data_IF_964627349379
#
_entry.id   IF_964627349379
#
_cell.length_a   1.000
_cell.length_b   1.000
_cell.length_c   1.000
_cell.angle_alpha   90.00
_cell.angle_beta   90.00
_cell.angle_gamma   90.00
#
_symmetry.space_group_name_H-M   'P 1'
#
loop_
_entity.id
_entity.type
_entity.pdbx_description
1 polymer ?
#
# COMPACT_ATOMS: atom_id res chain seq x y z
N UNK A 1 -18.45 -13.19 -11.56
CA UNK A 1 -17.06 -11.87 -11.06
C UNK A 1 -15.84 -12.12 -9.85
N UNK A 2 -14.73 -12.28 -10.84
CA UNK A 2 -13.86 -12.26 -10.03
C UNK A 2 -13.34 -10.77 -9.43
N UNK A 3 -12.87 -10.61 -8.15
CA UNK A 3 -12.40 -9.56 -7.60
C UNK A 3 -10.87 -9.47 -6.77
N UNK A 4 -10.17 -8.79 -7.00
CA UNK A 4 -8.55 -9.18 -6.09
C UNK A 4 -8.74 -8.04 -5.37
N UNK A 5 -9.02 -8.18 -3.97
CA UNK A 5 -8.40 -6.78 -3.30
C UNK A 5 -6.54 -6.96 -2.32
N UNK A 6 -6.53 -5.60 -2.64
CA UNK A 6 -4.73 -5.36 -2.20
C UNK A 6 -4.50 -4.65 -1.31
N UNK A 7 -4.00 -5.12 -0.13
CA UNK A 7 -3.06 -4.21 1.07
C UNK A 7 -1.78 -3.49 0.44
N UNK A 8 -1.81 -2.34 -0.41
CA UNK A 8 -0.09 -2.33 -0.64
C UNK A 8 0.72 -1.46 0.68
N UNK A 9 1.92 -1.87 0.01
CA UNK A 9 3.28 -2.03 1.19
C UNK A 9 3.41 -0.78 2.25
N UNK A 10 3.97 -1.01 3.56
CA UNK A 10 3.34 0.29 4.52
C UNK A 10 2.86 0.33 5.55
N UNK A 11 1.24 -0.75 5.33
CA UNK A 11 0.46 -1.26 6.44
C UNK A 11 1.36 -1.94 7.90
N UNK A 12 0.61 -1.53 9.06
CA UNK A 12 1.46 -1.84 10.19
C UNK A 12 1.91 -3.62 9.79
N UNK A 13 3.51 -4.24 9.72
CA UNK A 13 3.32 -5.83 9.91
C UNK A 13 2.83 -6.38 10.97
N UNK A 14 2.08 -5.71 11.94
CA UNK A 14 2.31 -6.29 12.87
C UNK A 14 0.80 -6.68 12.89
N UNK A 15 0.18 -5.92 12.12
CA UNK A 15 -1.78 -6.11 12.18
C UNK A 15 -2.36 -6.55 10.72
N UNK A 16 -2.85 -7.52 10.91
CA UNK A 16 -3.66 -8.09 9.38
C UNK A 16 -4.68 -7.13 9.20
N UNK A 17 -4.53 -6.55 7.98
CA UNK A 17 -5.41 -5.38 7.20
C UNK A 17 -6.59 -6.10 7.52
N UNK A 18 -7.66 -6.05 8.23
CA UNK A 18 -8.89 -6.75 8.97
C UNK A 18 -9.94 -6.05 7.97
N UNK A 19 -10.25 -4.59 8.03
CA UNK A 19 -11.04 -4.17 7.10
C UNK A 19 -11.13 -4.99 5.56
N UNK A 20 -10.39 -4.87 4.74
CA UNK A 20 -9.92 -5.85 3.46
C UNK A 20 -10.20 -7.50 3.88
N UNK A 21 -10.12 -7.92 4.75
CA UNK A 21 -10.81 -9.24 5.18
C UNK A 21 -12.14 -9.55 5.27
N UNK A 22 -12.79 -8.27 6.23
CA UNK A 22 -14.13 -7.87 6.46
C UNK A 22 -14.68 -7.79 4.77
N UNK A 23 -14.37 -7.01 3.65
CA UNK A 23 -14.71 -6.57 2.76
C UNK A 23 -14.57 -7.75 1.65
N UNK A 24 -14.20 -8.39 1.94
CA UNK A 24 -13.85 -9.89 1.07
C UNK A 24 -14.85 -10.85 1.35
N UNK A 25 -15.09 -11.17 2.83
CA UNK A 25 -16.08 -11.97 3.23
C UNK A 25 -17.43 -11.48 2.75
N UNK A 26 -17.76 -10.02 3.04
CA UNK A 26 -19.02 -9.42 2.77
C UNK A 26 -19.34 -9.63 1.23
N UNK A 27 -18.44 -9.37 0.20
CA UNK A 27 -18.16 -9.58 -0.91
C UNK A 27 -18.40 -11.36 -1.40
N UNK A 28 -17.89 -12.33 -0.66
CA UNK A 28 -17.95 -13.60 -0.96
C UNK A 28 -19.49 -14.02 -0.89
N UNK A 29 -20.39 -13.33 0.23
CA UNK A 29 -21.85 -13.45 0.37
C UNK A 29 -22.44 -12.86 -0.40
N UNK A 30 -22.15 -11.97 -0.93
CA UNK A 30 -22.87 -11.30 -2.37
C UNK A 30 -22.63 -11.90 -3.66
N UNK A 31 -21.58 -13.19 -3.66
CA UNK A 31 -21.60 -14.24 -5.01
C UNK A 31 -20.27 -13.72 -6.23
N UNK A 32 -19.45 -12.85 -5.08
CA UNK A 32 -18.40 -12.31 -6.03
C UNK A 32 -17.33 -13.50 -5.60
N UNK A 33 -16.45 -13.90 -6.77
CA UNK A 33 -15.11 -14.44 -6.08
C UNK A 33 -14.11 -13.22 -5.56
N UNK A 34 -13.63 -13.72 -4.67
CA UNK A 34 -12.50 -12.52 -4.25
C UNK A 34 -11.33 -13.60 -3.78
N UNK A 35 -10.17 -12.68 -4.41
CA UNK A 35 -8.57 -13.07 -4.08
C UNK A 35 -7.97 -12.23 -2.82
N UNK A 36 -7.86 -12.10 -2.21
CA UNK A 36 -7.24 -11.21 -0.86
C UNK A 36 -5.75 -11.66 -0.83
N UNK A 37 -5.30 -10.16 -1.21
CA UNK A 37 -3.61 -9.91 -0.91
C UNK A 37 -3.11 -9.12 -0.51
N UNK A 38 -1.97 -9.64 0.90
CA UNK A 38 -1.58 -8.27 1.76
C UNK A 38 -0.18 -8.32 0.73
N UNK A 39 -0.44 -7.27 0.09
CA UNK A 39 1.18 -7.14 -0.26
C UNK A 39 1.97 -6.29 0.58
N UNK A 40 1.33 -5.50 1.40
CA UNK A 40 2.70 -5.01 2.49
C UNK A 40 3.34 -6.00 3.23
N UNK A 41 2.55 -7.36 4.13
CA UNK A 41 3.92 -8.16 4.15
C UNK A 41 4.17 -9.15 3.58
N UNK A 42 3.87 -9.43 2.67
CA UNK A 42 4.27 -10.26 1.09
C UNK A 42 5.85 -9.85 0.19
N UNK A 43 5.67 -8.45 0.30
CA UNK A 43 6.78 -7.44 -0.07
C UNK A 43 8.07 -7.35 0.99
N UNK A 44 7.78 -7.08 2.33
CA UNK A 44 8.49 -7.28 3.07
C UNK A 44 9.05 -8.88 3.55
N UNK A 45 8.45 -9.31 3.42
CA UNK A 45 8.95 -10.90 3.31
C UNK A 45 9.82 -11.18 2.46
N UNK A 46 9.34 -10.82 1.19
CA UNK A 46 9.96 -10.73 -0.51
C UNK A 46 11.41 -10.13 -0.08
N UNK A 47 11.99 -8.86 0.41
CA UNK A 47 12.94 -8.22 0.50
C UNK A 47 13.84 -8.84 1.37
N UNK A 48 13.35 -9.05 2.30
CA UNK A 48 13.78 -9.46 3.80
C UNK A 48 14.65 -11.24 3.34
N UNK A 49 14.08 -11.37 2.50
CA UNK A 49 14.62 -13.36 2.15
C UNK A 49 16.01 -12.76 2.10
N UNK A 50 16.86 -13.42 2.54
CA UNK A 50 18.58 -13.58 3.31
C UNK A 50 19.55 -13.38 1.85
N UNK A 51 18.84 -14.54 0.91
CA UNK A 51 19.62 -13.91 -0.27
C UNK A 51 19.28 -12.87 -1.22
N UNK A 52 18.37 -12.28 -1.27
CA UNK A 52 18.29 -10.80 -1.91
C UNK A 52 18.66 -9.74 -1.07
N UNK A 53 18.37 -9.65 0.42
CA UNK A 53 18.87 -8.73 1.23
C UNK A 53 20.12 -8.57 1.77
N UNK A 54 21.08 -9.58 1.64
CA UNK A 54 22.48 -9.51 2.19
C UNK A 54 23.40 -8.48 1.74
N UNK A 55 23.02 -9.07 0.27
CA UNK A 55 24.07 -8.29 -0.54
C UNK A 55 23.68 -6.70 -0.91
N UNK A 56 22.43 -6.38 -0.60
CA UNK A 56 22.22 -4.89 -0.42
C UNK A 56 22.77 -4.13 0.65
N UNK A 57 22.20 -4.67 1.64
CA UNK A 57 22.77 -4.55 3.37
C UNK A 57 24.31 -4.26 3.49
N UNK A 58 24.94 -5.35 2.76
CA UNK A 58 26.59 -5.23 2.65
C UNK A 58 27.11 -3.61 2.48
N UNK A 59 26.05 -3.60 0.87
CA UNK A 59 27.08 -1.81 0.30
C UNK A 59 26.58 -0.96 1.12
N UNK A 60 25.35 -1.21 2.02
CA UNK A 60 24.38 -0.09 2.27
C UNK A 60 25.58 0.16 4.00
N UNK A 61 25.59 -0.91 4.54
CA UNK A 61 26.72 -0.16 5.67
C UNK A 61 27.73 0.24 5.51
N UNK A 62 28.51 -0.29 4.32
CA UNK A 62 29.56 0.59 3.84
C UNK A 62 29.67 1.53 3.29
N UNK A 63 28.33 2.36 2.90
CA UNK A 63 28.08 3.26 2.47
C UNK A 63 27.68 4.45 3.72
N UNK A 64 27.07 4.21 4.73
CA UNK A 64 26.85 4.58 5.72
C UNK A 64 28.19 4.37 6.49
N UNK A 65 28.97 3.81 6.88
CA UNK A 65 30.61 3.81 7.28
C UNK A 65 31.46 5.13 6.92
N UNK A 66 30.80 5.47 5.61
CA UNK A 66 31.98 6.14 4.73
C UNK A 66 31.72 7.39 5.50
N UNK A 67 30.22 7.81 6.37
CA UNK A 67 29.34 8.97 6.72
C UNK A 67 29.11 10.07 5.90
N UNK A 68 28.66 9.24 4.70
CA UNK A 68 28.19 10.00 3.51
C UNK A 68 27.19 10.66 4.04
N UNK A 69 26.66 12.41 3.65
CA UNK A 69 25.49 12.24 4.93
C UNK A 69 24.31 12.69 4.26
N UNK A 70 23.13 12.40 4.60
CA UNK A 70 21.68 12.14 3.91
C UNK A 70 21.55 13.09 3.34
N UNK A 71 20.74 13.52 2.60
CA UNK A 71 19.59 14.73 2.28
C UNK A 71 18.25 14.96 1.75
N UNK A 72 17.51 15.30 2.71
CA UNK A 72 17.83 15.49 3.95
C UNK A 72 18.12 14.22 5.18
N UNK A 73 18.61 14.59 5.92
CA UNK A 73 19.29 13.76 7.24
C UNK A 73 18.02 12.86 7.74
N UNK A 74 17.98 11.87 7.61
CA UNK A 74 17.30 10.36 8.11
C UNK A 74 17.81 10.48 9.81
N UNK A 75 16.96 10.81 10.66
CA UNK A 75 16.85 10.16 12.10
C UNK A 75 17.28 8.80 11.82
N UNK A 76 16.31 7.81 11.12
CA UNK A 76 17.10 6.75 11.58
C UNK A 76 18.27 6.01 11.11
N UNK A 77 19.09 6.82 9.95
CA UNK A 77 19.96 6.44 9.59
C UNK A 77 21.06 6.99 10.17
N UNK A 78 20.88 8.60 11.10
CA UNK A 78 21.55 8.52 11.83
C UNK A 78 21.83 7.97 13.18
N UNK A 79 20.82 7.38 13.71
CA UNK A 79 20.93 6.68 14.66
C UNK A 79 21.99 5.13 14.19
N UNK A 80 21.55 4.90 12.97
CA UNK A 80 22.39 3.55 12.76
C UNK A 80 23.82 3.95 12.42
N UNK A 81 23.90 5.18 11.96
CA UNK A 81 25.30 5.76 11.75
C UNK A 81 26.26 6.15 13.25
N UNK A 82 25.28 6.66 13.84
CA UNK A 82 26.47 7.24 15.38
C UNK A 82 25.88 6.40 16.72
N UNK A 83 24.83 5.33 16.91
CA UNK A 83 24.36 4.97 17.73
C UNK A 83 24.56 3.41 17.97
N UNK A 84 24.66 2.56 16.53
CA UNK A 84 24.32 1.33 16.70
C UNK A 84 25.90 0.84 15.93
N UNK A 85 26.37 1.78 15.21
CA UNK A 85 27.58 1.54 14.05
C UNK A 85 27.36 0.37 13.32
N UNK A 86 27.48 1.20 11.56
CA UNK A 86 26.63 -0.51 10.34
C UNK A 86 27.38 -1.55 10.24
N UNK A 87 28.63 -1.58 10.51
CA UNK A 87 29.27 -2.96 11.03
C UNK A 87 28.64 -3.93 11.81
N UNK A 88 28.13 -3.38 13.11
CA UNK A 88 27.91 -4.13 14.17
C UNK A 88 26.10 -4.28 13.51
N UNK A 89 25.62 -3.38 13.48
CA UNK A 89 23.95 -4.06 12.76
C UNK A 89 24.68 -5.14 11.56
N UNK A 90 25.08 -4.47 10.51
CA UNK A 90 25.17 -5.99 9.59
C UNK A 90 25.42 -7.17 10.46
N UNK A 91 26.52 -7.38 11.14
CA UNK A 91 26.58 -8.19 12.02
C UNK A 91 25.63 -9.26 12.18
N UNK A 92 24.83 -8.24 13.36
CA UNK A 92 23.27 -8.81 14.07
C UNK A 92 22.54 -9.27 12.68
N UNK A 93 22.38 -8.80 11.59
CA UNK A 93 21.75 -9.27 10.44
C UNK A 93 22.28 -10.29 9.90
N UNK A 94 23.78 -10.88 9.99
CA UNK A 94 24.06 -11.88 9.06
C UNK A 94 23.65 -12.94 10.26
N UNK A 95 23.86 -12.49 11.38
CA UNK A 95 23.18 -13.68 12.74
C UNK A 95 21.82 -13.60 12.97
N UNK A 96 20.85 -13.29 12.75
CA UNK A 96 19.53 -13.03 13.38
C UNK A 96 18.73 -13.23 12.54
N UNK A 97 18.86 -12.77 11.36
CA UNK A 97 17.63 -12.68 9.66
C UNK A 97 17.41 -14.03 9.64
N UNK A 98 18.52 -14.97 9.17
CA UNK A 98 18.09 -16.36 8.96
C UNK A 98 18.15 -16.87 9.63
N UNK A 99 17.88 -16.97 11.13
CA UNK A 99 17.13 -17.45 12.03
C UNK A 99 15.74 -17.31 12.39
N UNK A 100 15.79 -16.33 12.15
CA UNK A 100 13.83 -15.27 12.21
C UNK A 100 13.00 -15.57 10.66
N UNK A 101 14.27 -15.67 10.01
CA UNK A 101 12.72 -15.56 8.59
C UNK A 101 12.63 -17.09 7.86
N UNK A 102 11.95 -17.50 7.87
CA UNK A 102 11.19 -18.59 6.45
C UNK A 102 10.82 -18.39 5.41
N UNK A 103 10.40 -19.29 4.71
CA UNK A 103 9.73 -19.19 3.04
C UNK A 103 8.14 -18.64 3.58
N UNK A 104 7.65 -19.11 4.59
CA UNK A 104 6.16 -19.12 4.97
C UNK A 104 5.76 -18.06 6.23
N UNK A 105 6.84 -17.66 7.09
CA UNK A 105 6.70 -16.51 7.99
C UNK A 105 7.96 -16.24 8.44
N UNK A 106 7.87 -15.46 9.54
CA UNK A 106 8.76 -14.34 10.59
C UNK A 106 8.56 -15.14 11.80
N UNK A 107 9.51 -16.04 11.93
CA UNK A 107 9.98 -17.09 13.15
C UNK A 107 10.37 -16.52 14.51
N UNK A 108 9.66 -15.24 15.21
CA UNK A 108 10.17 -14.85 16.30
C UNK A 108 10.55 -14.98 17.58
N UNK A 109 11.67 -14.98 18.12
CA UNK A 109 11.32 -15.51 19.90
C UNK A 109 10.60 -14.88 20.51
N UNK A 110 9.35 -14.35 21.88
CA UNK A 110 8.96 -13.65 22.51
C UNK A 110 10.04 -13.61 23.18
N UNK A 111 10.92 -13.90 23.65
CA UNK A 111 12.26 -13.65 24.81
C UNK A 111 13.45 -12.41 24.28
N UNK A 112 13.42 -12.39 23.09
CA UNK A 112 14.07 -11.85 21.86
C UNK A 112 13.37 -10.53 20.91
N UNK A 113 12.22 -10.70 20.71
CA UNK A 113 11.54 -9.99 20.49
C UNK A 113 11.93 -8.55 20.13
N UNK A 114 12.51 -7.70 20.81
CA UNK A 114 12.49 -6.26 20.40
C UNK A 114 13.93 -6.50 19.78
N UNK A 115 15.63 -7.42 20.32
CA UNK A 115 16.60 -7.57 19.50
C UNK A 115 16.01 -7.70 17.72
N UNK A 116 15.41 -8.61 17.83
CA UNK A 116 14.53 -8.89 16.61
C UNK A 116 14.05 -8.01 15.55
N UNK A 117 13.39 -7.28 16.08
CA UNK A 117 12.54 -6.45 15.94
C UNK A 117 13.19 -5.03 15.05
N UNK A 118 14.61 -4.58 16.00
CA UNK A 118 15.54 -3.63 15.71
C UNK A 118 16.15 -4.57 14.61
N UNK A 119 16.81 -5.69 14.91
CA UNK A 119 17.56 -6.12 13.25
C UNK A 119 16.62 -6.17 12.30
N UNK A 120 15.48 -6.30 12.32
CA UNK A 120 14.53 -6.47 10.97
C UNK A 120 14.63 -4.77 10.39
N UNK A 121 14.46 -4.08 11.68
CA UNK A 121 14.27 -2.42 11.22
C UNK A 121 16.17 -1.98 10.51
N UNK A 122 17.15 -2.56 11.20
CA UNK A 122 18.03 -2.25 10.56
C UNK A 122 18.54 -2.95 9.31
N UNK A 123 17.76 -3.66 9.18
CA UNK A 123 18.17 -5.25 7.91
C UNK A 123 17.33 -3.82 6.52
N UNK A 124 16.35 -3.79 6.86
CA UNK A 124 15.75 -2.62 6.10
C UNK A 124 16.52 -1.45 5.86
N UNK A 125 16.56 -0.65 6.76
CA UNK A 125 17.91 0.46 6.27
C UNK A 125 18.81 0.21 5.87
N UNK A 126 19.52 -0.91 5.88
CA UNK A 126 20.95 -1.08 5.25
C UNK A 126 20.55 -1.77 3.77
N UNK A 127 19.43 -2.28 3.48
CA UNK A 127 19.63 -2.74 2.34
C UNK A 127 18.64 -1.42 1.42
N UNK A 128 18.35 -0.10 1.49
CA UNK A 128 17.81 0.88 0.98
C UNK A 128 18.44 2.12 1.22
N UNK A 129 19.81 1.60 1.83
CA UNK A 129 20.69 2.80 1.73
C UNK A 129 21.21 3.62 0.47
N UNK A 130 21.43 3.30 -0.63
CA UNK A 130 21.71 3.40 -1.58
C UNK A 130 20.40 3.81 -2.59
N UNK A 131 19.48 3.63 -1.91
CA UNK A 131 18.07 4.92 -2.37
C UNK A 131 17.66 5.52 -2.59
N UNK A 132 19.07 6.61 -1.91
CA UNK A 132 18.73 7.88 -1.34
C UNK A 132 18.05 8.91 -2.32
N UNK A 133 17.16 9.86 -1.75
CA UNK A 133 16.95 10.06 -0.73
C UNK A 133 16.07 9.15 0.35
N UNK A 134 15.73 8.36 0.69
CA UNK A 134 14.99 7.61 1.12
C UNK A 134 15.35 5.94 1.85
N UNK A 135 14.62 5.84 3.13
CA UNK A 135 15.04 4.73 3.54
C UNK A 135 13.59 4.03 3.92
N UNK A 136 13.57 2.56 3.92
CA UNK A 136 12.41 2.16 4.72
C UNK A 136 12.84 1.46 5.83
N UNK A 137 12.29 1.52 7.10
CA UNK A 137 12.44 0.94 8.17
C UNK A 137 11.08 0.09 8.24
N UNK A 138 11.16 -0.69 9.93
CA UNK A 138 9.87 -1.37 10.16
C UNK A 138 8.88 -0.61 10.35
N UNK A 139 9.22 0.67 10.97
CA UNK A 139 7.88 1.98 11.18
C UNK A 139 7.43 2.46 10.07
N UNK A 140 8.06 2.27 8.60
CA UNK A 140 7.52 2.58 7.71
C UNK A 140 8.53 3.52 6.87
N UNK A 141 8.28 4.56 6.06
CA UNK A 141 9.49 5.19 6.04
C UNK A 141 9.66 6.68 6.97
N UNK A 142 10.65 6.30 7.46
CA UNK A 142 10.64 7.54 9.18
C UNK A 142 11.25 8.85 8.81
N UNK A 143 11.61 9.20 7.44
CA UNK A 143 12.20 10.32 7.60
C UNK A 143 12.00 10.80 5.85
N UNK A 144 11.61 10.53 4.70
CA UNK A 144 11.45 11.40 3.77
C UNK A 144 9.98 11.34 2.90
N UNK A 145 9.85 12.64 2.43
CA UNK A 145 8.89 12.97 1.39
C UNK A 145 8.99 11.81 0.18
N UNK A 146 8.25 10.95 0.47
CA UNK A 146 8.02 10.25 -0.90
C UNK A 146 7.60 10.48 -2.29
N UNK A 147 8.22 10.86 -2.34
CA UNK A 147 8.34 11.43 -4.33
C UNK A 147 9.31 10.19 -4.87
N UNK A 148 9.34 9.21 -5.09
CA UNK A 148 10.26 8.31 -5.74
C UNK A 148 10.51 8.70 -6.99
N UNK A 149 11.49 8.78 -7.27
CA UNK A 149 12.13 8.62 -8.54
C UNK A 149 11.59 7.68 -9.54
N UNK A 150 11.11 8.01 -10.65
CA UNK A 150 10.21 6.62 -11.48
C UNK A 150 11.57 5.70 -11.57
N UNK A 151 11.31 4.54 -10.16
CA UNK A 151 12.10 3.30 -10.49
C UNK A 151 12.61 2.93 -9.08
N UNK A 152 12.61 4.08 -8.40
CA UNK A 152 13.12 3.88 -7.03
C UNK A 152 12.18 3.58 -5.83
N UNK A 153 11.36 2.75 -6.29
CA UNK A 153 9.93 2.44 -5.33
C UNK A 153 10.97 0.65 -4.58
N UNK A 154 11.39 0.52 -3.65
CA UNK A 154 12.38 -0.84 -3.15
C UNK A 154 11.79 -1.99 -3.03
N UNK A 155 10.04 -1.95 -3.74
CA UNK A 155 9.27 -2.93 -3.67
C UNK A 155 9.06 -3.41 -5.19
N UNK A 156 9.49 -2.56 -5.90
CA UNK A 156 9.30 -3.01 -7.53
C UNK A 156 9.77 -4.34 -8.15
N UNK A 157 10.43 -4.96 -7.94
CA UNK A 157 10.86 -6.26 -8.02
C UNK A 157 10.16 -7.10 -7.55
N UNK A 158 9.65 -6.83 -6.26
CA UNK A 158 8.37 -8.11 -5.57
C UNK A 158 6.90 -7.79 -6.47
N UNK A 159 7.12 -6.58 -7.16
CA UNK A 159 5.53 -6.24 -7.83
C UNK A 159 5.78 -6.86 -9.77
N UNK A 160 6.45 -6.92 -10.10
CA UNK A 160 7.11 -7.18 -11.25
C UNK A 160 7.35 -8.93 -11.56
N UNK A 161 7.93 -9.57 -10.30
CA UNK A 161 8.36 -11.03 -10.64
C UNK A 161 7.45 -11.79 -9.36
N UNK A 162 6.36 -11.27 -8.71
CA UNK A 162 4.88 -12.20 -7.87
C UNK A 162 3.86 -11.20 -8.10
N UNK A 163 3.87 -10.08 -7.49
CA UNK A 163 2.58 -9.44 -7.21
C UNK A 163 1.47 -9.57 -8.93
N UNK A 164 2.17 -8.74 -9.76
CA UNK A 164 1.46 -8.58 -11.13
C UNK A 164 1.42 -9.75 -11.77
N UNK A 165 2.58 -10.84 -11.79
CA UNK A 165 2.08 -12.31 -12.72
C UNK A 165 0.90 -12.87 -11.72
N UNK A 166 1.25 -12.90 -10.78
CA UNK A 166 -0.26 -13.48 -9.44
C UNK A 166 -1.62 -12.99 -9.83
N UNK A 167 -2.08 -11.50 -9.84
CA UNK A 167 -2.88 -10.75 -10.00
C UNK A 167 -3.32 -11.06 -11.37
N UNK A 168 -2.54 -11.05 -12.93
CA UNK A 168 -2.76 -11.47 -13.57
C UNK A 168 -3.07 -12.96 -14.09
N UNK A 169 -3.10 -13.86 -13.69
CA UNK A 169 -3.31 -15.18 -13.66
C UNK A 169 -4.80 -15.65 -12.96
N UNK A 170 -4.97 -14.62 -11.70
CA UNK A 170 -6.09 -14.48 -11.67
C UNK A 170 -7.62 -14.37 -12.38
N UNK A 171 -7.15 -13.21 -13.50
CA UNK A 171 -7.63 -12.98 -14.38
C UNK A 171 -8.82 -12.21 -13.50
N UNK A 172 -8.54 -10.85 -12.77
CA UNK A 172 -9.89 -9.98 -12.35
C UNK A 172 -10.64 -9.80 -12.97
N UNK A 173 -11.92 -9.23 -13.01
CA UNK A 173 -13.19 -8.46 -13.74
C UNK A 173 -12.74 -6.92 -13.11
N UNK A 174 -12.20 -7.19 -11.90
CA UNK A 174 -11.76 -5.43 -11.23
C UNK A 174 -10.77 -5.96 -9.86
N UNK A 175 -9.91 -4.91 -9.86
CA UNK A 175 -9.37 -4.49 -8.44
C UNK A 175 -9.53 -3.51 -7.67
N UNK A 176 -9.40 -3.76 -5.85
CA UNK A 176 -9.61 -2.81 -5.23
C UNK A 176 -8.17 -2.89 -4.44
N UNK A 177 -7.62 -1.40 -4.41
CA UNK A 177 -6.57 -1.04 -3.74
C UNK A 177 -7.10 -0.86 -2.78
N UNK A 178 -6.94 -0.92 -1.42
CA UNK A 178 -7.15 -0.63 -0.13
C UNK A 178 -5.91 0.40 0.96
N UNK A 179 -5.76 1.93 0.35
CA UNK A 179 -5.11 2.79 0.66
C UNK A 179 -5.30 3.27 2.66
N UNK A 180 -4.84 2.78 3.09
CA UNK A 180 -5.17 3.33 4.78
C UNK A 180 -4.31 4.32 5.29
N UNK A 181 -2.90 4.23 5.46
CA UNK A 181 -2.21 5.51 5.15
C UNK A 181 -2.07 6.05 4.37
N UNK A 182 -1.10 7.14 4.48
CA UNK A 182 -0.62 8.48 3.96
C UNK A 182 0.52 7.77 2.81
N UNK A 183 1.24 7.17 3.81
CA UNK A 183 2.52 6.64 3.15
C UNK A 183 2.82 5.30 2.47
N UNK A 184 1.31 4.77 2.13
CA UNK A 184 1.07 3.93 0.81
C UNK A 184 0.54 4.68 -0.46
N UNK A 185 0.45 5.34 -0.36
CA UNK A 185 0.02 6.25 -1.66
C UNK A 185 1.28 5.87 -2.82
N UNK A 186 2.51 6.65 -2.73
CA UNK A 186 3.07 6.15 -3.90
C UNK A 186 3.83 4.53 -4.09
N UNK A 187 3.33 3.79 -3.12
CA UNK A 187 3.57 2.63 -3.11
C UNK A 187 2.18 2.02 -4.16
N UNK A 188 1.01 2.05 -3.71
CA UNK A 188 -0.36 1.80 -4.22
C UNK A 188 -0.29 2.25 -5.53
N UNK A 189 0.65 4.13 -6.00
CA UNK A 189 0.52 4.88 -7.16
C UNK A 189 1.18 3.50 -7.93
N UNK A 190 2.34 2.83 -7.70
CA UNK A 190 3.66 2.55 -8.08
C UNK A 190 2.64 0.83 -9.03
N UNK A 191 1.97 -0.05 -7.82
CA UNK A 191 1.15 -0.93 -8.16
C UNK A 191 0.22 -0.66 -9.01
N UNK A 192 -0.42 0.48 -8.92
CA UNK A 192 -1.58 0.78 -10.08
C UNK A 192 -0.62 0.88 -11.61
N UNK A 193 0.43 1.53 -11.49
CA UNK A 193 1.00 1.81 -12.59
C UNK A 193 1.34 0.56 -13.15
N UNK A 194 1.85 -0.29 -12.71
CA UNK A 194 2.78 -1.71 -13.23
C UNK A 194 1.42 -2.73 -13.29
N UNK A 195 0.33 -2.50 -12.62
CA UNK A 195 -0.94 -3.89 -13.24
C UNK A 195 -1.71 -2.91 -14.48
N UNK A 196 -1.52 -1.68 -14.51
CA UNK A 196 -1.94 -1.40 -15.91
C UNK A 196 -1.39 -1.55 -17.46
N UNK A 197 0.09 -2.22 -17.38
CA UNK A 197 0.79 -2.30 -17.99
C UNK A 197 0.43 -3.92 -18.33
N UNK A 198 0.10 -4.47 -17.78
CA UNK A 198 -0.69 -5.55 -17.88
C UNK A 198 -2.42 -6.02 -18.22
N UNK A 199 -2.92 -5.41 -17.19
CA UNK A 199 -4.43 -5.44 -17.35
C UNK A 199 -4.92 -4.25 -17.80
N UNK A 200 -4.96 -4.39 -19.16
CA UNK A 200 -5.83 -2.96 -19.86
C UNK A 200 -7.33 -3.10 -19.46
N UNK A 201 -7.64 -2.35 -19.18
CA UNK A 201 -9.55 -2.23 -19.12
C UNK A 201 -9.95 -2.39 -18.08
N UNK A 202 -9.68 -3.12 -17.14
CA UNK A 202 -9.54 -4.07 -15.93
C UNK A 202 -10.38 -2.47 -14.49
N UNK A 203 -11.28 -2.84 -14.38
CA UNK A 203 -11.33 -1.47 -13.68
C UNK A 203 -10.61 -1.52 -11.97
N UNK A 204 -10.20 -0.62 -11.99
CA UNK A 204 -9.34 -0.59 -10.46
C UNK A 204 -10.11 1.00 -9.58
N UNK A 205 -10.61 0.43 -8.52
CA UNK A 205 -11.39 0.76 -7.36
C UNK A 205 -10.12 1.11 -6.10
N UNK A 206 -10.24 2.23 -5.69
CA UNK A 206 -9.54 2.91 -4.77
C UNK A 206 -10.27 3.11 -3.41
N UNK A 207 -9.76 2.44 -2.19
CA UNK A 207 -10.38 3.08 -0.76
C UNK A 207 -9.58 2.96 0.34
N UNK A 208 -10.25 2.50 1.52
CA UNK A 208 -9.33 2.82 2.50
C UNK A 208 -9.38 4.18 3.62
N UNK A 209 -8.94 3.88 4.87
CA UNK A 209 -9.21 5.37 5.99
C UNK A 209 -8.17 6.34 5.15
N UNK A 210 -7.11 6.27 4.27
CA UNK A 210 -6.83 7.68 4.02
C UNK A 210 -7.62 8.15 2.98
N UNK A 211 -8.00 7.42 2.23
CA UNK A 211 -9.11 8.08 0.89
C UNK A 211 -10.36 7.93 1.37
N UNK A 212 -10.76 7.40 2.91
CA UNK A 212 -11.86 8.03 3.17
C UNK A 212 -11.88 9.06 3.63
N UNK A 213 -10.71 9.47 4.52
CA UNK A 213 -10.26 11.54 5.27
C UNK A 213 -10.55 11.69 4.72
N UNK A 214 -9.60 11.58 2.90
CA UNK A 214 -9.57 12.91 2.20
C UNK A 214 -10.99 13.32 1.75
N UNK A 215 -12.03 12.16 1.05
CA UNK A 215 -13.15 12.01 1.20
C UNK A 215 -14.27 13.11 1.88
N UNK A 216 -13.71 12.46 3.11
CA UNK A 216 -14.83 13.25 4.38
C UNK A 216 -14.60 15.28 4.39
N UNK A 217 -13.01 15.16 4.22
CA UNK A 217 -12.76 16.61 4.13
C UNK A 217 -13.23 17.36 2.71
N UNK A 218 -13.53 16.87 1.49
CA UNK A 218 -13.16 16.96 0.00
C UNK A 218 -15.01 17.55 -0.03
N UNK A 219 -15.89 16.42 0.90
CA UNK A 219 -17.24 16.49 0.30
C UNK A 219 -17.46 17.83 0.29
N UNK A 220 -18.52 18.41 -0.71
CA UNK A 220 -19.23 19.83 -0.48
C UNK A 220 -20.39 20.03 0.39
N UNK A 221 -20.12 20.86 1.03
CA UNK A 221 -21.78 21.10 1.35
C UNK A 221 -23.14 21.05 0.69
N UNK A 222 -23.37 21.94 -0.29
CA UNK A 222 -23.91 21.90 -1.51
C UNK A 222 -23.51 20.73 -2.60
N UNK A 223 -24.58 20.60 -3.47
CA UNK A 223 -23.90 19.69 -4.91
C UNK A 223 -23.57 18.36 -4.45
N UNK A 224 -22.53 17.74 -5.87
CA UNK A 224 -22.05 16.52 -5.84
C UNK A 224 -20.81 16.73 -6.30
N UNK A 225 -19.51 18.26 -6.61
CA UNK A 225 -18.56 18.28 -7.42
C UNK A 225 -17.54 18.72 -6.72
N UNK A 226 -16.30 18.52 -6.93
CA UNK A 226 -15.39 19.39 -6.75
C UNK A 226 -14.18 19.51 -7.32
N UNK A 227 -14.08 20.95 -7.94
CA UNK A 227 -13.33 21.03 -8.88
C UNK A 227 -11.52 20.73 -8.55
N UNK A 228 -11.10 20.83 -9.83
CA UNK A 228 -9.86 19.88 -9.61
C UNK A 228 -8.84 21.34 -10.24
N UNK A 229 -8.51 21.83 -8.92
CA UNK A 229 -7.45 23.51 -9.45
C UNK A 229 -6.13 23.16 -9.78
N UNK A 230 -5.41 23.71 -10.95
CA UNK A 230 -4.68 23.70 -11.46
C UNK A 230 -3.55 24.86 -10.49
N UNK A 231 -2.29 24.58 -10.20
CA UNK A 231 -1.40 25.01 -9.54
C UNK A 231 -0.60 24.47 -8.47
N UNK A 232 -1.14 24.84 -6.90
CA UNK A 232 -0.75 24.90 -5.75
C UNK A 232 -1.28 23.10 -5.74
N UNK A 233 -0.45 22.06 -5.61
CA UNK A 233 -1.60 20.69 -5.10
C UNK A 233 -2.52 21.01 -4.09
N UNK A 234 -3.74 20.74 -3.86
CA UNK A 234 -4.92 20.16 -3.25
C UNK A 234 -5.12 19.03 -2.50
N UNK A 235 -5.55 18.86 -1.79
CA UNK A 235 -5.96 17.49 -1.47
C UNK A 235 -7.13 16.87 -2.47
N UNK A 236 -7.72 17.64 -3.05
CA UNK A 236 -8.72 17.27 -4.49
C UNK A 236 -7.89 16.58 -5.44
N UNK A 237 -6.54 17.24 -5.68
CA UNK A 237 -5.41 16.64 -7.16
C UNK A 237 -5.20 15.34 -6.19
N UNK A 238 -4.45 15.23 -4.80
CA UNK A 238 -4.11 13.80 -4.02
C UNK A 238 -5.35 12.91 -4.27
N UNK A 239 -6.39 13.41 -4.13
CA UNK A 239 -7.42 12.29 -3.96
C UNK A 239 -8.12 11.77 -5.51
N UNK A 240 -7.85 12.83 -6.82
CA UNK A 240 -7.87 12.63 -7.88
C UNK A 240 -6.25 12.07 -8.22
N UNK A 241 -5.64 11.71 -8.23
CA UNK A 241 -4.62 11.29 -8.70
C UNK A 241 -4.33 10.22 -8.09
N UNK A 242 -4.96 9.47 -6.94
CA UNK A 242 -4.95 8.21 -6.64
C UNK A 242 -6.46 7.36 -7.04
N UNK A 243 -7.39 8.24 -8.29
CA UNK A 243 -8.49 7.70 -8.77
C UNK A 243 -8.34 7.12 -10.07
N UNK A 244 -8.12 5.89 -9.83
CA UNK A 244 -7.74 5.22 -11.73
C UNK A 244 -9.26 5.40 -12.30
N UNK A 245 -10.14 4.19 -11.40
CA UNK A 245 -11.57 4.02 -12.51
C UNK A 245 -12.53 4.93 -11.19
N UNK A 246 -12.36 3.96 -10.16
CA UNK A 246 -13.12 5.33 -9.14
C UNK A 246 -12.68 4.73 -7.71
N UNK A 247 -12.74 5.53 -6.89
CA UNK A 247 -12.84 5.03 -5.64
C UNK A 247 -13.81 5.41 -4.71
N UNK A 248 -13.70 4.58 -3.64
CA UNK A 248 -14.28 4.19 -2.33
C UNK A 248 -14.88 5.37 -0.96
N UNK A 249 -15.86 5.92 -0.29
CA UNK A 249 -16.01 6.68 0.60
C UNK A 249 -16.82 6.31 1.44
N UNK A 250 -15.45 6.19 2.52
CA UNK A 250 -16.81 5.74 3.55
C UNK A 250 -16.49 4.03 4.14
N UNK A 251 -17.56 3.54 4.70
CA UNK A 251 -17.64 1.53 4.43
C UNK A 251 -17.20 0.97 2.97
N UNK A 252 -16.73 0.35 2.59
CA UNK A 252 -16.58 -0.28 1.41
C UNK A 252 -17.12 -1.18 0.97
N UNK A 253 -18.10 -1.84 1.97
CA UNK A 253 -18.99 -3.77 1.70
C UNK A 253 -20.03 -2.80 0.61
N UNK A 254 -20.93 -2.23 0.91
CA UNK A 254 -22.15 -1.78 0.02
C UNK A 254 -21.85 -1.16 -1.51
N UNK A 255 -20.98 -0.09 -1.19
CA UNK A 255 -20.27 0.74 -2.22
C UNK A 255 -19.78 -0.25 -3.47
N UNK A 256 -18.63 -0.93 -3.28
CA UNK A 256 -17.83 -2.06 -3.43
C UNK A 256 -18.80 -2.96 -4.00
N UNK A 257 -19.82 -3.59 -3.78
CA UNK A 257 -20.48 -4.99 -4.06
C UNK A 257 -21.35 -3.93 -5.21
N UNK A 258 -22.08 -2.91 -4.79
CA UNK A 258 -22.75 -2.24 -6.15
C UNK A 258 -21.75 -1.69 -7.61
N UNK A 259 -20.74 -1.46 -6.93
CA UNK A 259 -19.72 -1.75 -8.45
C UNK A 259 -19.44 -2.52 -9.15
N UNK A 260 -18.95 -3.49 -8.07
CA UNK A 260 -18.95 -5.19 -9.09
C UNK A 260 -20.32 -5.70 -10.21
N UNK A 261 -21.70 -5.44 -9.16
CA UNK A 261 -23.00 -5.54 -9.70
C UNK A 261 -22.87 -4.46 -11.28
N UNK A 262 -22.19 -3.51 -11.22
CA UNK A 262 -22.50 -2.40 -12.11
C UNK A 262 -21.37 -2.36 -13.71
N UNK A 263 -20.52 -2.82 -12.96
CA UNK A 263 -19.20 -3.65 -13.66
C UNK A 263 -20.02 -4.92 -14.55
N UNK A 264 -20.71 -5.79 -13.88
CA UNK A 264 -20.61 -7.05 -14.18
C UNK A 264 -21.99 -7.16 -15.44
N UNK A 265 -22.59 -5.68 -15.38
CA UNK A 265 -24.01 -5.64 -16.11
C UNK A 265 -23.41 -4.19 -17.33
N UNK A 266 -22.13 -4.25 -16.86
CA UNK A 266 -21.84 -3.36 -18.09
C UNK A 266 -22.29 -1.45 -17.54
N UNK A 267 -22.74 -1.45 -16.46
CA UNK A 267 -23.71 -0.36 -16.32
C UNK A 267 -22.50 1.08 -15.85
N UNK A 268 -22.84 2.21 -16.00
CA UNK A 268 -22.55 3.27 -15.47
C UNK A 268 -21.97 3.16 -14.04
N UNK A 269 -20.82 3.84 -13.38
CA UNK A 269 -20.47 3.44 -12.13
C UNK A 269 -21.09 4.94 -11.34
N UNK A 270 -21.89 5.93 -12.19
CA UNK A 270 -21.98 7.47 -11.40
C UNK A 270 -23.65 6.95 -11.02
N UNK A 271 -22.93 7.86 -9.60
CA UNK A 271 -24.37 7.99 -8.51
C UNK A 271 -24.95 6.74 -7.94
N UNK A 272 -23.68 5.82 -8.11
CA UNK A 272 -24.02 4.61 -6.95
C UNK A 272 -23.31 5.17 -5.51
N UNK A 273 -23.91 4.64 -4.63
CA UNK A 273 -23.90 5.32 -2.92
C UNK A 273 -22.23 5.17 -2.94
N UNK A 274 -21.83 6.19 -1.91
CA UNK A 274 -20.44 5.65 -1.70
C UNK A 274 -19.22 5.61 -2.82
N UNK A 275 -19.35 5.61 -4.12
CA UNK A 275 -19.00 5.59 -5.11
C UNK A 275 -18.15 7.16 -5.45
N UNK A 276 -17.02 7.49 -5.58
CA UNK A 276 -16.22 8.97 -6.06
C UNK A 276 -15.83 8.69 -7.41
N UNK A 277 -15.78 9.26 -8.09
CA UNK A 277 -15.35 9.86 -9.73
C UNK A 277 -14.49 10.70 -9.84
N UNK A 278 -13.52 10.82 -10.99
CA UNK A 278 -12.73 11.67 -11.42
C UNK A 278 -13.51 12.15 -12.61
N UNK A 279 -14.22 13.36 -13.39
CA UNK A 279 -14.50 13.59 -14.43
C UNK A 279 -13.07 14.48 -15.12
N UNK A 280 -12.08 13.87 -15.96
CA UNK A 280 -11.38 15.20 -16.72
C UNK A 280 -11.67 15.80 -17.43
N UNK A 281 -12.88 15.90 -18.34
CA UNK A 281 -13.28 16.41 -18.89
C UNK A 281 -14.11 17.80 -18.42
N UNK A 282 -14.42 17.88 -16.94
CA UNK A 282 -14.65 18.80 -16.36
C UNK A 282 -13.78 19.30 -15.57
N UNK A 283 -12.68 18.52 -15.38
CA UNK A 283 -11.79 18.82 -14.34
C UNK A 283 -12.20 18.39 -12.62
N UNK A 284 -13.45 17.44 -12.58
CA UNK A 284 -13.96 17.58 -11.32
C UNK A 284 -14.18 16.17 -10.81
N UNK A 285 -13.95 16.09 -9.37
CA UNK A 285 -14.04 14.54 -8.84
C UNK A 285 -15.54 14.92 -8.20
N UNK A 286 -16.93 13.96 -8.99
CA UNK A 286 -17.88 13.65 -8.49
C UNK A 286 -18.05 12.55 -7.61
N UNK A 287 -18.83 13.20 -6.42
CA UNK A 287 -19.19 12.12 -5.36
C UNK A 287 -20.79 11.72 -6.04
N UNK A 288 -20.71 10.21 -5.52
CA UNK A 288 -21.85 9.65 -5.38
C UNK A 288 -22.68 9.90 -4.09
N UNK A 289 -24.32 9.54 -4.19
CA UNK A 289 -24.68 10.15 -2.49
C UNK A 289 -24.12 9.16 -1.46
N UNK A 290 -24.21 9.98 -0.30
CA UNK A 290 -23.46 9.14 0.84
C UNK A 290 -24.63 7.36 0.99
N UNK A 291 -23.49 7.23 0.96
CA UNK A 291 -23.31 5.30 1.45
C UNK A 291 -23.46 5.15 3.27
N UNK A 292 -24.79 4.70 3.78
CA UNK A 292 -24.68 4.67 5.35
C UNK A 292 -23.81 3.46 5.67
N UNK A 293 -23.43 3.40 6.79
CA UNK A 293 -22.94 2.19 7.15
C UNK A 293 -23.53 0.77 6.92
N UNK A 294 -23.12 -0.21 7.19
CA UNK A 294 -24.15 -1.12 7.11
C UNK A 294 -24.06 -1.93 8.68
N UNK A 295 -25.80 -2.11 8.99
CA UNK A 295 -26.30 -2.47 10.23
C UNK A 295 -25.06 -3.57 10.87
N UNK A 296 -24.54 -3.77 12.31
CA UNK A 296 -23.90 -4.68 12.49
C UNK A 296 -24.11 -6.31 12.17
N UNK A 297 -25.95 -6.90 12.12
CA UNK A 297 -26.34 -7.86 11.74
C UNK A 297 -25.78 -8.07 10.18
N UNK A 298 -25.43 -7.18 9.59
CA UNK A 298 -25.11 -7.54 8.13
C UNK A 298 -23.65 -7.62 8.28
N UNK A 299 -22.88 -7.45 8.53
CA UNK A 299 -21.13 -7.64 8.46
C UNK A 299 -21.12 -8.99 9.07
N UNK A 300 -20.27 -9.94 8.15
CA UNK A 300 -19.88 -10.73 8.39
C UNK A 300 -19.10 -11.24 9.43
N UNK A 301 -19.63 -11.99 10.64
CA UNK A 301 -18.60 -12.45 11.91
C UNK A 301 -17.90 -13.39 11.17
N UNK A 302 -16.47 -12.36 11.60
CA UNK A 302 -14.90 -12.67 11.31
C UNK A 302 -14.66 -14.10 12.51
#
# INVERSE_FOLDING_TARGET
>A
MKCVLLNPPLSSPFSPPLGLVSLGTYLRRQGIDVTLVDASIEALHYRLAPHRLLPAAERGAALLQRRVPWEPALPACDRLSNRANPAAAMQAVHGILPTIWSRDAFELDPARHDEQLETIHDALILSTADAQPAALGLGGYDEARASFAPGSDPFLDYYREVLVPAVVEAAPDVVGVSIGYERQVAFAATIIAELRRKLSGVPIITGGSFVSALCINLRPSSGRTVPLRGGTPTCANLLASMIDTAAVDGEGEAPMAATCRAIAAGRSLDGIAGVVRVDHAAQTIRFGPPSPPLAGEALPSL
#
